data_IF_097370218479
#
_entry.id   IF_097370218479
#
_cell.length_a   1.000
_cell.length_b   1.000
_cell.length_c   1.000
_cell.angle_alpha   90.00
_cell.angle_beta   90.00
_cell.angle_gamma   90.00
#
_symmetry.space_group_name_H-M   'P 1'
#
loop_
_entity.id
_entity.type
_entity.pdbx_description
1 polymer ?
#
# COMPACT_ATOMS: atom_id res chain seq x y z
N UNK A 1 9.07 -2.02 -19.40
CA UNK A 1 8.29 -1.33 -18.93
C UNK A 1 6.69 -1.89 -18.04
N UNK A 2 5.93 -1.60 -17.49
CA UNK A 2 4.88 -2.20 -17.24
C UNK A 2 4.26 -2.15 -18.31
N UNK A 3 2.63 -3.06 -18.61
CA UNK A 3 1.70 -2.71 -19.91
C UNK A 3 0.41 -2.57 -18.84
N UNK A 4 -0.42 -2.33 -19.48
CA UNK A 4 -1.83 -1.70 -18.61
C UNK A 4 -2.04 -3.08 -17.87
N UNK A 5 -1.83 -3.88 -18.38
CA UNK A 5 -2.47 -5.21 -18.09
C UNK A 5 -2.21 -6.07 -16.81
N UNK A 6 -0.52 -5.04 -16.79
CA UNK A 6 0.43 -5.16 -15.57
C UNK A 6 -0.17 -4.34 -14.59
N UNK A 7 -0.42 -3.17 -14.89
CA UNK A 7 -1.03 -2.35 -13.80
C UNK A 7 -2.19 -2.81 -13.19
N UNK A 8 -3.18 -3.63 -13.79
CA UNK A 8 -4.92 -4.10 -13.66
C UNK A 8 -3.97 -5.25 -12.91
N UNK A 9 -3.62 -5.83 -12.77
CA UNK A 9 -2.95 -7.11 -11.62
C UNK A 9 -2.03 -6.24 -10.59
N UNK A 10 -1.57 -5.59 -10.65
CA UNK A 10 -0.79 -4.97 -9.76
C UNK A 10 -1.42 -4.09 -8.51
N UNK A 11 -2.60 -3.63 -9.22
CA UNK A 11 -3.23 -3.05 -8.55
C UNK A 11 -4.69 -4.05 -7.82
N UNK A 12 -4.68 -4.66 -8.12
CA UNK A 12 -5.74 -5.71 -7.65
C UNK A 12 -4.69 -6.61 -6.82
N UNK A 13 -3.74 -6.95 -6.94
CA UNK A 13 -2.86 -7.79 -5.88
C UNK A 13 -2.61 -6.97 -4.80
N UNK A 14 -1.80 -5.59 -4.96
CA UNK A 14 -2.08 -4.71 -3.33
C UNK A 14 -3.18 -4.73 -2.71
N UNK A 15 -4.57 -4.22 -3.34
CA UNK A 15 -5.68 -4.67 -2.38
C UNK A 15 -5.88 -5.54 -1.88
N UNK A 16 -5.72 -6.97 -2.46
CA UNK A 16 -6.18 -8.28 -2.23
C UNK A 16 -4.88 -8.22 -0.40
N UNK A 17 -3.45 -8.10 -1.11
CA UNK A 17 -2.54 -8.18 -0.16
C UNK A 17 -3.16 -7.33 1.41
N UNK A 18 -3.10 -6.25 1.34
CA UNK A 18 -4.03 -5.06 2.20
C UNK A 18 -4.92 -5.57 2.68
N UNK A 19 -6.06 -5.88 1.99
CA UNK A 19 -7.02 -6.75 3.14
C UNK A 19 -6.79 -7.60 4.04
N UNK A 20 -6.27 -8.96 3.53
CA UNK A 20 -5.63 -10.31 4.48
C UNK A 20 -4.98 -9.72 5.65
N UNK A 21 -3.76 -8.18 5.27
CA UNK A 21 -2.94 -8.33 6.48
C UNK A 21 -3.51 -7.18 7.60
N UNK A 22 -4.75 -6.86 6.90
CA UNK A 22 -5.42 -5.50 7.90
C UNK A 22 -6.10 -6.40 8.49
N UNK A 23 -6.92 -7.44 7.93
CA UNK A 23 -8.27 -8.28 8.12
C UNK A 23 -7.15 -9.36 9.76
N UNK A 24 -6.28 -9.71 9.07
CA UNK A 24 -5.56 -10.68 10.05
C UNK A 24 -5.07 -10.21 11.51
N UNK A 25 -4.43 -8.57 11.13
CA UNK A 25 -4.45 -7.41 12.25
C UNK A 25 -5.25 -7.57 12.88
N UNK A 26 -6.56 -7.38 12.62
CA UNK A 26 -7.81 -7.37 13.14
C UNK A 26 -8.31 -8.25 14.22
N UNK A 27 -8.04 -9.63 13.61
CA UNK A 27 -8.14 -11.17 14.40
C UNK A 27 -7.97 -11.43 15.61
N UNK A 28 -6.13 -10.29 15.67
CA UNK A 28 -5.41 -10.24 16.97
C UNK A 28 -6.23 -10.26 18.44
N UNK A 29 -5.67 -10.73 19.31
CA UNK A 29 -6.09 -10.58 21.15
C UNK A 29 -5.98 -9.11 21.03
N UNK A 30 -7.09 -8.46 21.74
CA UNK A 30 -7.39 -6.96 21.85
C UNK A 30 -5.64 -6.22 22.73
N UNK A 31 -5.54 -5.06 22.08
CA UNK A 31 -4.21 -4.28 22.03
C UNK A 31 -2.92 -4.99 21.58
N UNK A 32 -2.89 -6.22 20.94
CA UNK A 32 -1.69 -6.78 20.01
C UNK A 32 -1.35 -6.03 19.18
N UNK A 33 -2.46 -5.61 17.81
CA UNK A 33 -2.12 -4.77 16.63
C UNK A 33 -1.33 -3.42 17.27
N UNK A 34 -1.61 -2.72 18.15
CA UNK A 34 -1.20 -1.26 18.92
C UNK A 34 0.06 -1.48 20.11
N UNK A 35 0.18 -2.69 20.46
CA UNK A 35 1.24 -2.99 21.76
C UNK A 35 2.55 -2.28 20.57
N UNK A 36 3.34 -1.78 21.86
CA UNK A 36 4.79 -1.34 21.59
C UNK A 36 5.90 -2.24 20.96
N UNK A 37 6.70 -2.41 19.68
CA UNK A 37 7.44 -3.23 19.73
C UNK A 37 8.58 -2.64 19.15
N UNK A 38 9.67 -3.15 19.21
CA UNK A 38 10.84 -2.95 18.45
C UNK A 38 10.99 -3.09 17.24
N UNK A 39 10.36 -2.05 16.37
CA UNK A 39 10.07 -2.12 14.84
C UNK A 39 10.07 -0.77 14.70
N UNK A 40 10.48 -0.12 12.53
CA UNK A 40 10.57 0.91 12.70
C UNK A 40 9.67 1.80 13.07
N UNK A 41 8.07 1.63 12.92
CA UNK A 41 7.01 2.54 13.16
C UNK A 41 6.13 2.30 15.07
N UNK A 42 6.94 1.22 15.83
CA UNK A 42 6.38 0.92 16.86
C UNK A 42 5.45 -0.11 17.04
N UNK A 43 4.56 -0.29 15.97
CA UNK A 43 3.88 -1.41 16.40
C UNK A 43 3.43 -1.49 15.00
N UNK A 44 2.38 -2.57 14.42
CA UNK A 44 1.12 -3.28 13.33
C UNK A 44 0.93 -2.36 12.45
N UNK A 45 -0.34 -1.37 13.20
CA UNK A 45 -1.25 -0.44 12.70
C UNK A 45 -0.54 0.74 12.32
N UNK A 46 0.54 0.96 13.05
CA UNK A 46 1.00 2.19 12.88
C UNK A 46 2.03 2.29 11.50
N UNK A 47 2.79 1.03 11.52
CA UNK A 47 3.05 0.31 9.96
C UNK A 47 2.70 0.58 8.94
N UNK A 48 1.03 -0.16 8.79
CA UNK A 48 0.36 -0.43 7.91
C UNK A 48 -0.37 1.18 7.48
N UNK A 49 -0.55 2.06 9.00
CA UNK A 49 -0.84 3.66 8.59
C UNK A 49 0.13 4.47 7.22
N UNK A 50 1.54 3.91 7.69
CA UNK A 50 2.79 4.31 7.11
C UNK A 50 2.41 4.15 5.39
N UNK A 51 2.20 2.65 5.18
CA UNK A 51 1.57 2.49 3.72
C UNK A 51 0.65 3.13 3.20
N UNK A 52 -0.14 3.43 3.96
CA UNK A 52 -1.56 4.02 3.67
C UNK A 52 -1.21 5.63 3.03
N UNK A 53 -0.29 5.95 4.34
CA UNK A 53 0.29 7.74 3.84
C UNK A 53 1.04 8.13 2.39
N UNK A 54 1.86 6.84 2.55
CA UNK A 54 2.49 6.61 0.94
C UNK A 54 1.44 6.67 -0.14
N UNK A 55 0.72 5.96 0.33
CA UNK A 55 0.03 5.54 -0.81
C UNK A 55 -1.27 6.82 -1.46
N UNK A 56 -1.82 7.44 -0.54
CA UNK A 56 -1.99 8.74 -0.49
C UNK A 56 -1.07 9.51 -0.85
N UNK A 57 0.17 9.40 -0.77
CA UNK A 57 1.00 10.84 -1.68
C UNK A 57 1.09 10.47 -2.74
N UNK A 58 1.34 8.98 -3.06
CA UNK A 58 1.73 8.75 -4.52
C UNK A 58 0.43 8.85 -5.69
N UNK A 59 -0.40 8.58 -4.96
CA UNK A 59 -2.22 9.00 -5.59
C UNK A 59 -2.08 10.69 -5.80
N UNK A 60 -1.72 11.51 -4.96
CA UNK A 60 -1.61 12.57 -5.53
C UNK A 60 -0.30 13.37 -6.49
N UNK A 61 0.24 12.52 -6.45
CA UNK A 61 1.29 12.55 -7.38
C UNK A 61 0.80 12.65 -8.68
N UNK A 62 0.48 11.38 -8.99
CA UNK A 62 -0.29 11.02 -10.10
C UNK A 62 -1.72 11.82 -11.00
N UNK A 63 -2.22 12.38 -9.61
CA UNK A 63 -3.48 13.03 -10.06
C UNK A 63 -2.84 14.69 -9.93
N UNK A 64 -1.71 15.07 -10.17
CA UNK A 64 -0.81 16.32 -10.53
C UNK A 64 -1.39 17.48 -9.69
N UNK A 65 -1.39 17.24 -8.22
CA UNK A 65 -1.95 17.52 -6.72
C UNK A 65 -0.80 17.65 -5.88
N UNK A 66 -0.90 18.81 -4.89
CA UNK A 66 -0.08 18.87 -3.85
C UNK A 66 -0.98 17.36 -2.62
N UNK A 67 0.10 16.39 -2.00
CA UNK A 67 -0.43 15.71 -1.01
C UNK A 67 -0.84 15.88 0.09
N UNK A 68 -0.39 17.53 0.72
CA UNK A 68 -0.72 17.95 2.34
C UNK A 68 0.01 17.24 3.07
N UNK A 69 0.68 16.34 2.85
CA UNK A 69 1.67 15.33 3.90
C UNK A 69 3.12 16.47 4.22
N UNK A 70 3.56 16.33 5.49
CA UNK A 70 4.38 16.71 6.21
C UNK A 70 5.54 15.99 6.47
N UNK A 71 4.89 14.45 6.58
CA UNK A 71 5.19 13.81 6.93
C UNK A 71 4.92 12.31 6.40
N UNK A 72 5.78 10.96 6.49
CA UNK A 72 5.58 9.81 6.11
C UNK A 72 4.59 9.32 6.50
N UNK A 73 3.96 9.85 7.78
CA UNK A 73 3.68 8.96 9.00
C UNK A 73 2.34 9.94 9.47
N UNK A 74 1.60 9.73 9.95
CA UNK A 74 0.69 10.08 10.82
C UNK A 74 1.48 10.01 12.54
N UNK A 75 1.36 11.26 12.76
CA UNK A 75 1.82 11.70 14.48
C UNK A 75 1.13 10.91 15.42
N UNK A 76 -0.27 10.70 15.07
CA UNK A 76 -0.81 9.50 15.97
C UNK A 76 -1.29 8.60 15.32
N UNK A 77 -1.23 7.20 16.01
CA UNK A 77 -1.80 6.02 15.46
C UNK A 77 -2.81 6.00 15.24
N UNK A 78 -4.12 5.37 14.12
CA UNK A 78 -5.16 5.29 13.45
C UNK A 78 -5.58 4.22 14.54
N UNK A 79 -7.12 4.69 14.60
CA UNK A 79 -7.72 3.56 14.30
C UNK A 79 -7.88 2.69 13.76
N UNK A 80 -7.85 1.18 13.95
CA UNK A 80 -7.60 0.33 12.93
C UNK A 80 -8.70 0.10 11.93
N UNK A 81 -9.69 0.34 12.21
CA UNK A 81 -10.80 0.42 11.58
C UNK A 81 -11.01 1.68 10.72
N UNK A 82 -11.32 2.60 10.71
CA UNK A 82 -10.66 3.99 10.83
C UNK A 82 -9.30 3.50 9.25
N UNK A 83 -8.55 3.34 9.46
CA UNK A 83 -7.37 2.82 8.59
C UNK A 83 -7.67 1.67 7.41
N UNK A 84 -8.66 0.68 8.08
CA UNK A 84 -8.62 -0.46 6.99
C UNK A 84 -9.75 0.20 6.05
N UNK A 85 -10.47 0.79 6.75
CA UNK A 85 -11.68 1.88 5.95
C UNK A 85 -11.06 2.54 4.46
N UNK A 86 -10.24 4.03 5.01
CA UNK A 86 -9.42 4.47 4.45
C UNK A 86 -8.60 3.48 3.16
N UNK A 87 -7.71 2.82 3.73
CA UNK A 87 -6.82 2.28 2.87
C UNK A 87 -7.90 1.02 1.14
N UNK A 88 -8.64 0.58 2.27
CA UNK A 88 -9.93 0.58 1.38
C UNK A 88 -9.93 0.97 -0.05
N UNK A 89 -10.48 2.63 -0.34
CA UNK A 89 -10.96 3.70 -0.52
C UNK A 89 -9.83 3.92 -1.08
N UNK A 90 -8.48 3.86 -0.95
CA UNK A 90 -7.24 4.20 -1.94
C UNK A 90 -6.91 3.13 -2.77
N UNK A 91 -6.85 2.29 -2.42
CA UNK A 91 -7.19 0.70 -2.81
C UNK A 91 -8.01 0.53 -4.38
N UNK A 92 -8.98 1.05 -3.79
CA UNK A 92 -10.27 1.25 -4.91
C UNK A 92 -9.52 2.03 -6.12
N UNK A 93 -9.27 3.37 -5.99
CA UNK A 93 -8.95 4.27 -6.38
C UNK A 93 -7.74 3.74 -7.55
N UNK A 94 -6.73 3.06 -6.72
CA UNK A 94 -5.69 2.71 -7.58
C UNK A 94 -6.02 1.46 -8.69
N UNK A 95 -6.71 1.06 -8.45
CA UNK A 95 -8.07 -0.21 -9.36
C UNK A 95 -8.74 0.56 -10.59
N UNK A 96 -9.78 1.45 -9.92
CA UNK A 96 -9.89 2.14 -11.00
C UNK A 96 -8.96 3.39 -12.13
N UNK A 97 -8.16 3.64 -11.60
CA UNK A 97 -6.78 4.10 -12.15
C UNK A 97 -6.74 3.37 -13.26
N UNK A 98 -5.95 1.85 -12.67
CA UNK A 98 -5.47 1.29 -13.82
C UNK A 98 -6.14 0.73 -14.85
N UNK A 99 -7.78 0.53 -14.95
CA UNK A 99 -8.30 0.00 -15.48
C UNK A 99 -8.77 1.27 -16.98
N UNK A 100 -8.40 2.79 -16.28
CA UNK A 100 -8.15 3.56 -17.77
C UNK A 100 -6.85 3.71 -17.99
N UNK A 101 -5.72 3.99 -17.68
CA UNK A 101 -4.51 3.97 -18.22
C UNK A 101 -4.32 3.19 -19.13
N UNK A 102 -3.87 4.35 -20.26
CA UNK A 102 -3.28 3.46 -21.30
C UNK A 102 -1.50 3.37 -21.63
N UNK A 103 -1.03 2.46 -22.48
CA UNK A 103 0.31 2.22 -22.25
C UNK A 103 0.97 3.72 -22.30
N UNK A 104 0.67 4.78 -23.40
CA UNK A 104 1.57 6.13 -23.70
C UNK A 104 1.18 6.68 -21.95
N UNK A 105 0.27 6.62 -21.65
CA UNK A 105 0.20 7.28 -19.93
C UNK A 105 0.98 6.83 -19.31
N UNK A 106 1.39 5.54 -19.07
CA UNK A 106 2.30 4.90 -18.12
C UNK A 106 3.50 5.32 -18.46
N UNK A 107 4.63 6.24 -19.57
CA UNK A 107 5.35 6.25 -20.31
C UNK A 107 5.63 7.22 -19.56
N UNK A 108 4.54 8.59 -19.39
CA UNK A 108 4.22 9.96 -18.76
C UNK A 108 5.30 10.30 -17.77
N UNK A 109 6.61 11.14 -17.85
CA UNK A 109 7.36 11.01 -17.03
C UNK A 109 6.51 12.47 -16.16
N UNK A 110 6.16 12.38 -14.37
CA UNK A 110 5.69 13.64 -13.34
C UNK A 110 7.10 13.49 -12.42
N UNK A 111 7.47 14.91 -12.75
CA UNK A 111 8.00 15.45 -11.44
C UNK A 111 7.38 15.48 -10.32
N UNK A 112 8.14 15.87 -9.05
CA UNK A 112 7.40 15.73 -7.72
C UNK A 112 8.38 15.74 -6.86
N UNK A 113 7.93 16.33 -5.30
CA UNK A 113 8.45 16.52 -4.41
C UNK A 113 8.74 15.33 -3.72
N UNK A 114 9.56 15.01 -2.96
CA UNK A 114 9.79 14.23 -1.67
C UNK A 114 9.37 14.53 -0.21
N UNK A 115 8.93 13.80 0.28
CA UNK A 115 8.23 14.48 1.74
C UNK A 115 9.50 14.88 2.39
N UNK A 116 10.06 16.13 3.12
CA UNK A 116 11.27 15.98 4.11
C UNK A 116 12.43 16.83 2.68
N UNK A 117 11.72 17.13 1.30
CA UNK A 117 12.40 18.08 0.20
C UNK A 117 13.20 17.10 -0.76
N UNK A 118 13.63 17.92 -1.43
CA UNK A 118 14.05 17.28 -2.83
C UNK A 118 13.20 16.73 -3.52
N UNK A 119 13.28 16.66 -5.12
CA UNK A 119 12.38 16.48 -6.34
C UNK A 119 12.88 15.21 -6.92
N UNK A 120 12.14 14.16 -7.36
CA UNK A 120 12.33 12.84 -8.39
C UNK A 120 11.04 13.24 -9.57
N UNK A 121 11.72 12.55 -10.34
CA UNK A 121 11.24 12.10 -11.35
C UNK A 121 11.02 10.51 -11.85
N UNK A 122 9.81 10.50 -12.08
CA UNK A 122 9.00 9.22 -12.06
C UNK A 122 8.39 9.23 -13.31
N UNK A 123 8.15 8.22 -14.19
CA UNK A 123 6.85 7.39 -15.20
C UNK A 123 6.10 7.19 -14.05
N UNK A 124 4.88 7.38 -14.56
CA UNK A 124 3.36 7.18 -13.88
C UNK A 124 3.16 5.07 -13.43
N UNK A 125 3.61 4.47 -14.52
CA UNK A 125 3.99 3.04 -14.18
C UNK A 125 5.07 2.81 -13.53
N UNK A 126 6.20 3.96 -13.00
CA UNK A 126 7.11 3.68 -11.75
C UNK A 126 6.38 3.97 -10.41
N UNK A 127 5.80 4.94 -10.56
CA UNK A 127 4.92 5.25 -9.22
C UNK A 127 4.18 4.00 -8.97
N UNK A 128 3.48 3.37 -9.71
CA UNK A 128 2.39 2.14 -9.18
C UNK A 128 3.56 1.31 -8.83
N UNK A 129 4.53 0.64 -9.17
CA UNK A 129 5.57 -0.15 -9.59
C UNK A 129 6.26 0.41 -7.96
N UNK A 130 6.99 1.72 -7.89
CA UNK A 130 6.94 2.09 -6.31
C UNK A 130 6.09 1.85 -5.18
N UNK A 131 4.25 1.99 -5.50
CA UNK A 131 3.88 1.93 -4.10
C UNK A 131 3.45 0.26 -3.73
N UNK A 132 3.48 -0.56 -5.01
CA UNK A 132 3.41 -2.00 -4.41
C UNK A 132 4.37 -2.61 -3.81
N UNK A 133 5.85 -2.21 -4.45
CA UNK A 133 7.14 -2.44 -3.72
C UNK A 133 7.00 -2.08 -2.51
N UNK A 134 6.85 -0.92 -1.91
CA UNK A 134 6.94 -0.13 -0.99
C UNK A 134 5.56 -0.93 0.13
N UNK A 135 4.90 -1.37 -0.34
CA UNK A 135 3.52 -1.66 0.59
C UNK A 135 4.07 -3.17 0.96
N UNK A 136 4.73 -3.59 -0.22
CA UNK A 136 5.03 -5.19 -0.03
C UNK A 136 6.51 -5.46 0.93
N UNK A 137 7.20 -4.48 1.06
CA UNK A 137 8.33 -4.47 2.07
C UNK A 137 7.44 -4.26 3.48
N UNK A 138 6.90 -3.14 3.67
CA UNK A 138 6.45 -2.98 4.81
C UNK A 138 5.05 -4.32 5.34
N UNK A 139 4.49 -4.37 4.01
CA UNK A 139 3.38 -5.49 5.36
C UNK A 139 4.67 -6.94 5.50
N UNK A 140 5.94 -6.88 5.19
CA UNK A 140 6.91 -7.99 5.38
C UNK A 140 7.00 -7.92 7.25
N UNK A 141 7.27 -6.22 7.53
CA UNK A 141 7.87 -5.84 8.36
C UNK A 141 6.32 -6.46 9.88
N UNK A 142 5.18 -6.46 9.42
CA UNK A 142 4.32 -6.63 9.87
C UNK A 142 3.71 -8.06 9.77
N UNK A 143 4.33 -8.79 9.07
CA UNK A 143 4.19 -10.30 8.68
C UNK A 143 5.54 -10.98 9.87
N UNK A 144 6.25 -10.30 10.10
CA UNK A 144 7.16 -10.68 10.96
C UNK A 144 6.99 -10.24 12.33
N UNK A 145 6.27 -9.52 13.01
CA UNK A 145 5.53 -9.32 14.12
C UNK A 145 4.59 -10.30 14.14
N UNK A 146 4.33 -10.94 13.48
CA UNK A 146 2.98 -11.80 13.95
C UNK A 146 4.06 -13.36 14.55
N UNK A 147 5.33 -13.31 14.76
CA UNK A 147 6.02 -14.29 15.16
C UNK A 147 6.28 -13.81 16.22
N UNK A 148 6.14 -12.74 16.99
CA UNK A 148 5.61 -11.79 18.46
C UNK A 148 4.35 -12.33 18.75
N UNK A 149 3.41 -13.03 18.58
CA UNK A 149 1.90 -13.17 18.84
C UNK A 149 1.57 -14.83 19.01
N UNK A 150 0.60 -15.15 19.49
CA UNK A 150 -0.12 -16.44 19.49
C UNK A 150 -0.98 -16.93 17.95
N UNK A 151 0.21 -16.05 16.60
CA UNK A 151 -0.49 -16.26 15.58
C UNK A 151 -0.07 -15.96 14.31
N UNK A 152 0.04 -16.79 13.28
CA UNK A 152 0.50 -16.72 11.89
C UNK A 152 0.11 -15.44 10.58
N UNK A 153 0.85 -14.93 10.13
CA UNK A 153 0.46 -13.92 9.24
C UNK A 153 -0.05 -14.53 7.96
N UNK A 154 -0.91 -13.79 7.07
CA UNK A 154 -1.78 -14.22 6.06
C UNK A 154 -0.42 -14.45 4.78
N UNK A 155 -0.50 -15.43 4.25
CA UNK A 155 0.60 -15.47 2.66
C UNK A 155 -0.29 -14.49 1.68
N UNK A 156 0.73 -13.51 1.72
CA UNK A 156 0.42 -12.47 0.88
C UNK A 156 1.24 -11.95 -0.50
N UNK A 157 1.68 -13.65 -1.08
CA UNK A 157 2.75 -13.69 -1.93
C UNK A 157 1.73 -14.02 -3.53
N UNK A 158 2.46 -12.63 -4.11
CA UNK A 158 1.75 -12.49 -5.94
C UNK A 158 1.73 -14.17 -6.50
N UNK A 159 2.34 -15.19 -6.17
CA UNK A 159 2.01 -16.21 -6.96
C UNK A 159 0.64 -16.71 -6.24
N UNK A 160 0.22 -16.68 -4.86
CA UNK A 160 -0.62 -17.17 -4.34
C UNK A 160 -1.84 -16.33 -4.61
N UNK A 161 -1.91 -14.67 -5.06
CA UNK A 161 -2.89 -14.17 -5.23
C UNK A 161 -3.19 -14.47 -6.86
N UNK A 162 -2.07 -14.97 -7.77
CA UNK A 162 -2.38 -15.08 -8.66
C UNK A 162 -3.21 -17.05 -8.90
N UNK A 163 -3.27 -17.56 -8.20
CA UNK A 163 -3.61 -18.78 -8.17
C UNK A 163 -4.98 -18.78 -7.43
N UNK A 164 -5.11 -18.19 -6.61
CA UNK A 164 -6.24 -17.92 -6.10
C UNK A 164 -7.77 -17.12 -6.56
N UNK A 165 -7.18 -15.94 -7.08
CA UNK A 165 -7.82 -14.71 -7.70
C UNK A 165 -8.34 -14.85 -9.00
N UNK A 166 -9.29 -15.10 -9.42
CA UNK A 166 -10.11 -15.29 -10.75
C UNK A 166 -9.55 -13.66 -11.08
N UNK A 167 -8.58 -13.02 -12.16
CA UNK A 167 -8.32 -12.31 -13.06
C UNK A 167 -9.14 -11.97 -14.40
N UNK A 168 -10.05 -11.09 -14.20
CA UNK A 168 -10.31 -10.86 -15.86
C UNK A 168 -9.76 -9.31 -15.71
N UNK A 169 -8.83 -9.50 -16.81
CA UNK A 169 -7.62 -8.41 -17.32
C UNK A 169 -7.62 -8.17 -18.76
N UNK A 170 -8.61 -8.62 -19.25
CA UNK A 170 -9.14 -7.57 -20.69
C UNK A 170 -9.81 -6.15 -20.40
#
# INVERSE_FOLDING_TARGET
MITPRTARMLSRYNRWANELILEAVGALPAGEATKPRTTLFGNMVHTLNHNYVIDRIFQAHLEGRDHGYAARNTKQCPALEDLRRAQREVDDWYIAWSDRITEPALEESLRFAFVGGGEGVMTRGQMLLHVVNHTSYHRGFVADLFYQVPARPPITDLTVFLRDVPLDLD
#
